data_IF_484399592176
#
_entry.id   IF_484399592176
#
_cell.length_a   1.000
_cell.length_b   1.000
_cell.length_c   1.000
_cell.angle_alpha   90.00
_cell.angle_beta   90.00
_cell.angle_gamma   90.00
#
_symmetry.space_group_name_H-M   'P 1'
#
loop_
_entity.id
_entity.type
_entity.pdbx_description
1 polymer ?
#
# COMPACT_ATOMS: atom_id res chain seq x y z
N UNK A 1 39.02 -9.93 14.23
CA UNK A 1 37.90 -9.48 13.03
C UNK A 1 37.01 -8.26 13.93
N UNK A 2 36.57 -7.67 12.72
CA UNK A 2 35.32 -6.76 12.93
C UNK A 2 34.21 -6.44 12.51
N UNK A 3 33.04 -7.25 12.58
CA UNK A 3 31.81 -7.00 11.81
C UNK A 3 31.45 -5.59 11.26
N UNK A 4 31.22 -5.28 10.08
CA UNK A 4 30.45 -4.04 9.34
C UNK A 4 29.60 -4.13 9.17
N UNK A 5 28.69 -5.22 8.16
CA UNK A 5 27.45 -5.42 7.04
C UNK A 5 27.21 -6.98 7.38
N UNK A 6 25.68 -7.50 7.46
CA UNK A 6 24.86 -6.17 7.86
C UNK A 6 25.02 -5.97 9.95
N UNK A 7 24.32 -4.58 9.97
CA UNK A 7 24.53 -4.56 11.11
C UNK A 7 23.89 -5.10 12.07
N UNK A 8 24.00 -5.66 13.41
CA UNK A 8 23.47 -5.84 15.00
C UNK A 8 21.78 -6.06 14.42
N UNK A 9 21.01 -6.85 14.36
CA UNK A 9 19.42 -7.02 14.40
C UNK A 9 19.50 -6.68 12.98
N UNK A 10 19.77 -6.24 11.75
CA UNK A 10 18.90 -5.52 10.78
C UNK A 10 18.11 -6.71 10.08
N UNK A 11 17.43 -5.86 9.19
CA UNK A 11 16.60 -7.02 8.51
C UNK A 11 17.15 -7.10 7.06
N UNK A 12 16.89 -7.95 6.41
CA UNK A 12 16.98 -8.64 5.05
C UNK A 12 15.83 -9.13 4.24
N UNK A 13 15.70 -8.69 2.75
CA UNK A 13 14.74 -8.88 2.52
C UNK A 13 15.19 -9.97 1.21
N UNK A 14 16.43 -10.67 0.96
CA UNK A 14 16.90 -11.53 0.48
C UNK A 14 17.84 -12.42 0.96
N UNK A 15 17.67 -13.50 1.29
CA UNK A 15 18.33 -14.88 1.70
C UNK A 15 19.83 -14.92 1.42
N UNK A 16 19.97 -14.55 0.09
CA UNK A 16 21.22 -14.15 -0.58
C UNK A 16 21.93 -12.80 0.46
N UNK A 17 22.72 -13.26 1.41
CA UNK A 17 23.20 -12.19 1.79
C UNK A 17 25.08 -11.96 1.48
N UNK A 18 25.35 -10.49 1.74
CA UNK A 18 27.33 -10.29 1.67
C UNK A 18 27.30 -9.30 3.25
N UNK A 19 28.11 -10.32 3.72
CA UNK A 19 28.70 -10.12 4.78
C UNK A 19 30.42 -9.74 4.93
N UNK A 20 30.23 -8.18 4.84
CA UNK A 20 31.24 -6.95 5.37
C UNK A 20 31.90 -7.03 6.38
N UNK A 21 33.58 -7.66 6.26
CA UNK A 21 34.18 -7.20 7.58
C UNK A 21 35.32 -6.85 6.88
N UNK A 22 36.32 -6.30 9.02
CA UNK A 22 37.79 -6.15 8.21
C UNK A 22 38.28 -7.37 9.65
N UNK A 23 39.52 -8.03 8.81
CA UNK A 23 40.36 -8.77 9.13
C UNK A 23 41.86 -8.15 9.65
N UNK A 24 42.52 -8.43 10.49
CA UNK A 24 43.29 -7.59 10.90
C UNK A 24 44.71 -8.82 11.76
N UNK A 25 45.77 -9.06 11.26
CA UNK A 25 46.59 -9.56 11.87
C UNK A 25 48.11 -8.94 11.79
N UNK A 26 49.18 -9.09 12.41
CA UNK A 26 50.66 -8.58 12.33
C UNK A 26 51.42 -9.26 10.81
N UNK A 27 50.64 -10.45 10.30
CA UNK A 27 50.57 -10.81 9.33
C UNK A 27 50.03 -10.97 8.23
N UNK A 28 49.68 -12.28 7.59
CA UNK A 28 48.79 -12.36 6.89
C UNK A 28 47.53 -13.07 7.34
N UNK A 29 46.31 -12.60 6.73
CA UNK A 29 45.17 -13.40 7.16
C UNK A 29 45.19 -14.25 5.55
N UNK A 30 45.18 -15.43 6.08
CA UNK A 30 45.52 -16.72 5.22
C UNK A 30 43.74 -16.90 4.61
N UNK A 31 43.03 -16.48 5.28
CA UNK A 31 41.50 -17.26 4.84
C UNK A 31 39.99 -16.93 6.02
N UNK A 32 39.00 -16.86 5.62
CA UNK A 32 37.96 -16.39 6.55
C UNK A 32 36.75 -17.46 6.40
N UNK A 33 36.10 -17.45 7.25
CA UNK A 33 34.76 -17.96 6.84
C UNK A 33 33.67 -17.93 7.20
N UNK A 34 31.95 -17.42 7.03
CA UNK A 34 31.06 -16.86 7.62
C UNK A 34 30.42 -18.06 8.48
N UNK A 35 30.11 -17.93 9.71
CA UNK A 35 29.37 -18.43 10.67
C UNK A 35 27.84 -18.52 10.92
N UNK A 36 27.06 -18.90 10.60
CA UNK A 36 25.70 -18.65 11.25
C UNK A 36 25.04 -19.83 11.48
N UNK A 37 23.69 -19.38 12.63
CA UNK A 37 22.95 -20.82 13.09
C UNK A 37 21.64 -21.44 12.10
N UNK A 38 21.71 -20.98 10.73
CA UNK A 38 20.71 -21.82 9.69
C UNK A 38 20.79 -23.11 10.36
N UNK A 39 19.76 -23.56 10.65
CA UNK A 39 20.03 -25.12 11.20
C UNK A 39 20.94 -25.25 12.90
N UNK A 40 21.67 -25.00 12.77
CA UNK A 40 23.06 -25.39 13.87
C UNK A 40 24.34 -24.09 13.79
N UNK A 41 24.68 -24.09 14.58
CA UNK A 41 26.16 -22.85 14.48
C UNK A 41 27.20 -23.93 13.68
N UNK A 42 27.60 -23.30 12.79
CA UNK A 42 28.60 -24.26 12.25
C UNK A 42 29.22 -23.26 10.83
N UNK A 43 29.92 -23.41 10.02
CA UNK A 43 30.84 -22.98 8.82
C UNK A 43 29.63 -22.99 7.87
N UNK A 44 29.19 -22.03 6.90
CA UNK A 44 28.54 -21.74 5.98
C UNK A 44 29.17 -21.36 4.57
N UNK A 45 30.37 -20.63 4.92
CA UNK A 45 30.94 -20.30 3.41
C UNK A 45 32.26 -19.73 3.58
N UNK A 46 33.37 -20.17 2.77
CA UNK A 46 34.97 -19.75 3.25
C UNK A 46 34.93 -18.51 2.19
N UNK A 47 35.53 -17.81 2.31
CA UNK A 47 36.54 -16.68 1.19
C UNK A 47 36.62 -17.40 -0.05
N UNK A 48 36.18 -16.90 -1.12
CA UNK A 48 36.69 -17.80 -2.50
C UNK A 48 37.98 -16.44 -3.21
N UNK A 49 37.73 -15.26 -2.99
CA UNK A 49 38.91 -13.92 -3.31
C UNK A 49 39.88 -14.18 -2.14
N UNK A 50 41.32 -13.71 -2.45
CA UNK A 50 41.76 -13.71 -1.26
C UNK A 50 41.52 -12.41 -0.20
N UNK A 51 41.49 -12.46 0.88
CA UNK A 51 41.47 -11.99 2.36
C UNK A 51 42.64 -10.38 2.12
N UNK A 52 42.13 -9.53 1.87
CA UNK A 52 42.80 -8.39 1.82
C UNK A 52 43.31 -7.99 3.51
N UNK A 53 44.36 -8.02 3.86
CA UNK A 53 44.96 -7.56 5.60
C UNK A 53 44.24 -6.25 6.01
N UNK A 54 43.67 -5.81 7.06
CA UNK A 54 43.40 -4.69 7.76
C UNK A 54 42.73 -4.03 6.80
N UNK A 55 41.87 -4.24 5.32
CA UNK A 55 41.06 -3.85 5.11
C UNK A 55 39.38 -4.37 4.83
N UNK A 56 38.52 -3.92 4.47
CA UNK A 56 37.28 -4.32 4.12
C UNK A 56 37.26 -5.59 2.94
N UNK A 57 36.49 -6.57 3.92
CA UNK A 57 36.33 -7.79 2.61
C UNK A 57 35.09 -8.53 3.21
N UNK A 58 34.37 -9.51 1.92
CA UNK A 58 33.30 -9.69 1.64
C UNK A 58 33.22 -10.84 1.64
N UNK A 59 32.09 -12.06 2.33
CA UNK A 59 31.77 -13.12 1.97
C UNK A 59 30.05 -13.13 1.80
N UNK A 60 29.95 -13.97 0.62
CA UNK A 60 28.49 -14.38 0.76
C UNK A 60 28.28 -15.60 0.72
N UNK A 61 26.54 -15.43 1.33
CA UNK A 61 26.17 -17.11 1.96
C UNK A 61 24.84 -16.79 1.44
N UNK A 62 24.01 -17.85 1.39
CA UNK A 62 22.24 -18.23 1.16
C UNK A 62 22.14 -18.48 1.98
N UNK A 63 20.87 -18.60 2.99
CA UNK A 63 19.84 -18.78 4.14
C UNK A 63 18.54 -19.76 3.18
N UNK A 64 18.50 -20.43 3.88
CA UNK A 64 17.78 -21.79 4.03
C UNK A 64 16.15 -20.97 3.80
N UNK A 65 15.56 -20.83 4.88
CA UNK A 65 14.82 -20.62 5.56
C UNK A 65 14.92 -18.40 6.10
N UNK A 66 13.42 -18.08 5.91
CA UNK A 66 13.47 -16.57 6.63
C UNK A 66 13.01 -17.31 8.49
N UNK A 67 14.01 -16.20 8.96
CA UNK A 67 13.83 -16.22 10.28
C UNK A 67 14.81 -15.22 10.75
N UNK A 68 15.16 -14.99 12.71
CA UNK A 68 16.11 -14.54 13.01
C UNK A 68 17.29 -15.36 13.74
N UNK A 69 18.47 -14.93 12.91
CA UNK A 69 19.92 -16.03 12.91
C UNK A 69 20.70 -15.15 13.63
N UNK A 70 21.81 -15.62 14.47
CA UNK A 70 23.26 -15.04 14.56
C UNK A 70 23.99 -15.59 13.86
N UNK A 71 25.16 -14.75 13.61
CA UNK A 71 26.51 -14.72 12.81
C UNK A 71 27.64 -14.34 13.25
N UNK A 72 28.89 -14.67 12.38
CA UNK A 72 29.60 -14.57 13.02
C UNK A 72 31.11 -14.61 11.80
N UNK A 73 32.11 -13.88 12.04
CA UNK A 73 32.86 -14.48 10.61
C UNK A 73 34.67 -15.14 11.52
N UNK A 74 35.01 -15.85 11.05
CA UNK A 74 36.41 -16.61 11.87
C UNK A 74 37.00 -16.56 10.57
N UNK A 75 38.53 -15.82 11.26
CA UNK A 75 39.54 -15.45 10.17
C UNK A 75 40.55 -16.66 11.21
N UNK A 76 41.64 -17.26 10.21
CA UNK A 76 42.74 -17.86 10.07
C UNK A 76 43.96 -17.28 9.79
N UNK A 77 44.71 -17.05 10.51
CA UNK A 77 46.73 -17.01 9.42
C UNK A 77 47.27 -18.09 9.64
N UNK A 78 48.49 -17.75 8.88
CA UNK A 78 49.31 -18.55 8.31
C UNK A 78 49.80 -19.73 9.34
N UNK A 79 50.00 -19.38 10.41
CA UNK A 79 49.90 -20.32 11.40
C UNK A 79 49.37 -21.23 12.16
N UNK A 80 47.75 -21.20 11.70
CA UNK A 80 46.55 -21.94 12.14
C UNK A 80 45.97 -21.35 13.35
N UNK A 81 46.01 -20.28 13.47
CA UNK A 81 45.86 -19.48 14.63
C UNK A 81 43.97 -18.83 14.44
N UNK A 82 43.30 -19.08 14.75
CA UNK A 82 41.93 -18.61 14.33
C UNK A 82 41.24 -17.62 15.96
N UNK A 83 40.81 -16.49 15.24
CA UNK A 83 39.58 -15.55 15.76
C UNK A 83 38.52 -15.61 15.27
N UNK A 84 37.07 -15.66 16.36
CA UNK A 84 35.85 -14.82 15.82
C UNK A 84 36.17 -13.50 15.94
N UNK A 85 35.31 -12.27 15.72
CA UNK A 85 34.66 -11.11 15.92
C UNK A 85 34.61 -11.28 17.57
N UNK A 86 34.76 -9.94 18.19
CA UNK A 86 34.27 -10.32 19.01
C UNK A 86 32.88 -10.18 20.50
N UNK A 87 31.88 -10.17 19.54
CA UNK A 87 30.53 -10.43 19.41
C UNK A 87 29.94 -11.09 18.32
N UNK A 88 28.81 -12.22 18.31
CA UNK A 88 27.94 -12.47 17.66
C UNK A 88 27.12 -11.08 16.94
N UNK A 89 26.69 -11.04 16.01
CA UNK A 89 25.74 -10.33 15.35
C UNK A 89 24.63 -11.12 15.09
N UNK A 90 23.35 -10.20 15.05
CA UNK A 90 22.05 -11.14 14.35
C UNK A 90 21.73 -10.65 13.00
N UNK A 91 21.07 -10.91 12.42
CA UNK A 91 20.20 -10.75 11.16
C UNK A 91 18.95 -11.56 11.07
N UNK A 92 17.76 -10.39 10.36
CA UNK A 92 16.49 -11.15 10.32
C UNK A 92 16.09 -11.53 8.76
N UNK A 93 16.13 -12.26 8.07
CA UNK A 93 16.28 -12.70 7.11
C UNK A 93 14.36 -12.64 6.85
N UNK A 94 13.74 -11.99 5.97
CA UNK A 94 12.38 -12.21 5.06
C UNK A 94 12.15 -11.86 4.11
N UNK A 95 12.21 -12.91 3.06
CA UNK A 95 11.81 -12.63 1.55
C UNK A 95 10.62 -12.65 1.11
N UNK A 96 9.80 -12.84 1.98
CA UNK A 96 8.27 -12.71 1.83
C UNK A 96 7.31 -11.83 1.62
N UNK A 97 7.25 -11.44 -0.10
CA UNK A 97 6.43 -9.88 -0.03
C UNK A 97 5.11 -10.36 0.81
N UNK A 98 4.43 -9.02 0.64
CA UNK A 98 3.02 -8.89 1.58
C UNK A 98 2.28 -9.32 0.15
N UNK A 99 1.09 -9.98 0.99
CA UNK A 99 -0.38 -10.26 -0.45
C UNK A 99 -1.45 -9.12 -0.23
N UNK A 100 -1.84 -8.92 -1.02
CA UNK A 100 -2.85 -8.01 -0.78
C UNK A 100 -4.14 -8.42 -1.36
N UNK A 101 -5.24 -8.52 -0.44
CA UNK A 101 -6.24 -8.53 -0.89
C UNK A 101 -7.51 -7.60 -0.41
N UNK A 102 -8.00 -7.14 -2.27
CA UNK A 102 -9.19 -5.96 -1.97
C UNK A 102 -9.89 -6.15 -1.56
N UNK A 103 -10.59 -5.75 -0.13
CA UNK A 103 -12.30 -5.88 0.34
C UNK A 103 -13.01 -4.87 -0.63
N UNK A 104 -12.60 -3.18 -0.75
CA UNK A 104 -13.51 -2.25 -1.19
C UNK A 104 -12.49 -1.74 -1.46
N UNK A 105 -12.49 -0.74 -3.12
CA UNK A 105 -13.39 -1.11 -3.33
C UNK A 105 -14.13 -2.20 -4.37
N UNK A 106 -14.90 -2.52 -5.14
CA UNK A 106 -15.32 -3.06 -5.95
C UNK A 106 -15.26 -2.54 -7.55
N UNK A 107 -15.21 -3.06 -8.85
CA UNK A 107 -15.47 -2.80 -9.91
C UNK A 107 -16.85 -2.62 -10.25
N UNK A 108 -17.56 -1.13 -9.89
CA UNK A 108 -18.90 -1.41 -9.43
C UNK A 108 -19.20 0.57 -9.39
N UNK A 109 -20.60 0.60 -9.78
CA UNK A 109 -20.83 1.95 -9.32
C UNK A 109 -21.57 2.13 -8.15
N UNK A 110 -20.85 3.73 -7.25
CA UNK A 110 -21.15 3.74 -5.97
C UNK A 110 -22.19 5.04 -6.07
N UNK A 111 -23.47 4.80 -5.09
CA UNK A 111 -24.21 6.19 -4.97
C UNK A 111 -24.10 6.94 -4.16
N UNK A 112 -23.22 6.81 -3.28
CA UNK A 112 -22.45 7.53 -2.51
C UNK A 112 -21.15 8.03 -2.81
N UNK A 113 -20.89 9.56 -2.62
CA UNK A 113 -19.63 9.79 -2.62
C UNK A 113 -18.39 9.83 -1.76
N UNK A 114 -18.77 9.52 -0.77
CA UNK A 114 -17.37 8.16 0.35
C UNK A 114 -17.84 7.11 0.36
N UNK A 115 -16.45 6.14 0.06
CA UNK A 115 -15.90 5.07 -0.67
C UNK A 115 -14.58 4.51 0.32
N UNK A 116 -15.53 3.07 0.85
CA UNK A 116 -14.51 2.61 1.95
C UNK A 116 -12.88 2.20 0.86
N UNK A 117 -12.21 2.37 1.33
CA UNK A 117 -10.89 1.54 0.88
C UNK A 117 -10.12 0.69 2.00
N UNK A 118 -10.17 -0.56 2.00
CA UNK A 118 -9.72 -1.57 2.44
C UNK A 118 -9.24 -2.90 2.11
N UNK A 119 -8.26 -3.25 2.42
CA UNK A 119 -7.63 -4.15 2.13
C UNK A 119 -7.31 -5.34 3.24
N UNK A 120 -7.21 -6.69 2.87
CA UNK A 120 -6.50 -7.11 3.68
C UNK A 120 -4.81 -7.69 3.78
N UNK A 121 -4.06 -7.32 4.23
CA UNK A 121 -2.48 -7.85 3.98
C UNK A 121 -2.58 -9.18 4.82
N UNK A 122 -1.31 -10.14 4.03
CA UNK A 122 -1.57 -11.44 4.63
C UNK A 122 0.29 -11.78 4.01
N UNK A 123 0.59 -11.17 5.54
CA UNK A 123 2.01 -11.26 5.69
C UNK A 123 2.51 -11.59 7.23
N UNK A 124 3.47 -12.12 8.19
CA UNK A 124 3.42 -12.44 9.26
C UNK A 124 4.43 -10.77 9.65
N UNK A 125 5.07 -10.21 9.62
CA UNK A 125 6.04 -8.75 10.00
C UNK A 125 5.24 -7.36 8.98
N UNK A 126 4.26 -7.27 8.86
CA UNK A 126 3.58 -6.31 8.49
C UNK A 126 3.97 -5.06 9.08
N UNK A 127 4.08 -3.89 8.33
CA UNK A 127 4.30 -2.86 8.82
C UNK A 127 3.72 -1.71 8.43
N UNK A 128 3.19 -1.29 7.08
CA UNK A 128 2.54 -0.31 6.25
C UNK A 128 1.44 -0.45 5.42
N UNK A 129 0.25 0.05 5.07
CA UNK A 129 -0.36 0.05 3.48
C UNK A 129 -1.18 1.52 3.49
N UNK A 130 -1.05 1.51 2.42
CA UNK A 130 -1.18 2.86 1.60
C UNK A 130 -1.85 2.70 0.11
N UNK A 131 -2.62 3.52 -0.30
CA UNK A 131 -3.57 3.57 -1.41
C UNK A 131 -2.93 4.45 -2.38
N UNK A 132 -2.75 4.75 -3.77
CA UNK A 132 -3.05 5.50 -4.76
C UNK A 132 -4.32 5.91 -5.52
N UNK A 133 -5.08 7.05 -5.32
CA UNK A 133 -6.72 7.32 -5.45
C UNK A 133 -6.45 8.64 -6.32
N UNK A 134 -6.81 8.41 -7.69
CA UNK A 134 -6.08 8.77 -9.05
C UNK A 134 -5.24 9.84 -9.12
N UNK A 135 -3.95 9.24 -8.73
CA UNK A 135 -2.25 9.80 -8.60
C UNK A 135 -2.54 10.79 -7.47
N UNK A 136 -2.85 9.98 -6.28
CA UNK A 136 -3.25 11.45 -5.13
C UNK A 136 -2.71 9.81 -3.58
N UNK A 137 -1.72 9.98 -3.26
CA UNK A 137 -1.30 8.74 -2.20
C UNK A 137 -1.95 9.03 -0.77
N UNK A 138 -2.22 7.91 -0.25
CA UNK A 138 -2.93 7.97 1.10
C UNK A 138 -2.87 6.96 2.09
N UNK A 139 -2.52 7.19 3.31
CA UNK A 139 -2.36 6.33 4.66
C UNK A 139 -3.11 5.53 4.67
N UNK A 140 -3.39 3.58 4.71
CA UNK A 140 -4.33 3.20 5.62
C UNK A 140 -4.25 3.24 7.54
N UNK A 141 -5.37 2.71 7.57
CA UNK A 141 -5.15 2.61 9.28
C UNK A 141 -5.22 1.19 9.37
N UNK A 142 -4.39 0.58 10.32
CA UNK A 142 -4.35 -1.12 10.52
C UNK A 142 -5.49 -1.28 11.95
N UNK A 143 -6.37 -2.36 11.44
CA UNK A 143 -7.47 -2.76 12.48
C UNK A 143 -7.31 -4.15 12.42
N UNK A 144 -6.26 -4.56 12.57
CA UNK A 144 -6.15 -6.59 13.09
C UNK A 144 -5.75 -6.85 12.16
N UNK A 145 -4.87 -6.55 11.01
CA UNK A 145 -4.78 -7.04 9.85
C UNK A 145 -5.33 -7.12 8.49
N UNK A 146 -6.85 -6.00 8.55
CA UNK A 146 -7.52 -5.04 7.60
C UNK A 146 -6.95 -4.08 7.85
N UNK A 147 -6.75 -2.99 6.50
CA UNK A 147 -5.98 -1.77 6.93
C UNK A 147 -7.40 -0.91 5.94
N UNK A 148 -7.72 0.38 6.79
CA UNK A 148 -9.00 0.56 5.81
C UNK A 148 -8.18 1.92 6.11
N UNK A 149 -9.10 3.36 5.09
CA UNK A 149 -9.62 4.52 5.62
C UNK A 149 -10.58 4.76 4.96
N UNK A 150 -11.68 5.71 4.78
CA UNK A 150 -12.64 6.43 4.39
C UNK A 150 -12.25 7.15 3.05
N UNK A 151 -12.61 7.33 2.09
CA UNK A 151 -12.72 8.90 1.01
C UNK A 151 -13.45 9.13 1.15
N UNK A 152 -13.44 10.40 1.36
CA UNK A 152 -15.00 11.02 1.75
C UNK A 152 -14.77 12.08 0.30
N UNK A 153 -16.57 12.49 -0.42
CA UNK A 153 -16.32 13.91 -1.29
C UNK A 153 -15.62 13.47 -2.41
N UNK A 154 -15.55 12.26 -2.49
CA UNK A 154 -15.20 11.77 -4.18
C UNK A 154 -16.35 12.28 -5.29
N UNK A 155 -15.39 12.78 -6.56
CA UNK A 155 -15.82 13.67 -7.35
C UNK A 155 -16.91 12.80 -7.88
N UNK A 156 -18.46 12.86 -8.98
CA UNK A 156 -19.38 12.55 -9.94
C UNK A 156 -17.93 11.57 -10.86
N UNK A 157 -18.43 10.44 -11.15
CA UNK A 157 -17.17 10.25 -12.51
C UNK A 157 -16.56 8.56 -11.73
N UNK A 158 -15.20 8.26 -12.85
CA UNK A 158 -14.44 7.27 -13.01
C UNK A 158 -13.29 7.75 -12.11
N UNK A 159 -13.23 6.48 -11.32
CA UNK A 159 -12.06 6.45 -10.34
C UNK A 159 -11.59 5.61 -10.25
N UNK A 160 -9.76 5.78 -9.84
CA UNK A 160 -8.75 4.04 -10.33
C UNK A 160 -8.06 4.31 -8.55
N UNK A 161 -7.69 3.43 -8.16
CA UNK A 161 -7.00 2.80 -7.03
C UNK A 161 -6.12 1.86 -7.21
N UNK A 162 -5.07 2.14 -6.60
CA UNK A 162 -3.85 0.80 -6.23
C UNK A 162 -3.50 1.12 -5.10
N UNK A 163 -3.50 -0.31 -4.61
CA UNK A 163 -2.81 -0.41 -2.84
C UNK A 163 -1.51 -0.81 -2.56
N UNK A 164 -1.18 -0.30 -1.85
CA UNK A 164 0.30 -0.97 -1.64
C UNK A 164 0.58 -1.35 -0.19
N UNK A 165 1.26 -2.00 -0.15
CA UNK A 165 1.85 -2.34 1.22
C UNK A 165 3.74 -3.32 1.31
N UNK A 166 3.59 -2.42 2.57
CA UNK A 166 4.86 -3.60 3.15
C UNK A 166 5.19 -4.01 4.37
N UNK A 167 6.23 -4.67 4.56
CA UNK A 167 6.37 -5.78 5.54
C UNK A 167 7.41 -4.78 6.68
N UNK A 168 8.09 -5.08 7.89
CA UNK A 168 9.42 -4.76 8.47
C UNK A 168 10.59 -4.71 7.67
N UNK A 169 10.70 -5.56 6.95
CA UNK A 169 12.16 -6.14 6.42
C UNK A 169 12.07 -5.20 4.34
N UNK A 170 10.92 -4.38 4.25
CA UNK A 170 10.85 -3.59 3.49
C UNK A 170 10.38 -4.18 2.04
N UNK A 171 10.14 -6.16 1.96
CA UNK A 171 9.29 -6.14 1.04
C UNK A 171 8.38 -5.46 0.48
N UNK A 172 7.66 -5.28 -0.58
CA UNK A 172 6.75 -4.15 -0.70
C UNK A 172 6.16 -4.52 -2.26
N UNK A 173 4.68 -4.69 -1.84
CA UNK A 173 3.95 -5.18 -2.75
C UNK A 173 2.97 -4.29 -3.47
N UNK A 174 1.85 -4.18 -4.79
CA UNK A 174 0.81 -3.86 -5.04
C UNK A 174 -0.05 -4.14 -5.26
N UNK A 175 -1.58 -3.93 -5.25
CA UNK A 175 -3.01 -4.96 -5.91
C UNK A 175 -2.50 -4.14 -7.31
N UNK A 176 -3.62 -5.13 -8.09
CA UNK A 176 -4.22 -5.10 -9.83
C UNK A 176 -4.80 -3.45 -9.31
N UNK A 177 -5.10 -2.67 -10.16
CA UNK A 177 -5.51 -1.27 -10.19
C UNK A 177 -7.11 -1.32 -10.51
N UNK A 178 -7.98 -0.96 -9.27
CA UNK A 178 -9.30 -1.19 -9.13
C UNK A 178 -10.10 0.13 -9.65
N UNK A 179 -10.78 0.12 -11.02
CA UNK A 179 -11.57 0.95 -11.41
C UNK A 179 -13.13 1.07 -10.88
N UNK A 180 -13.51 2.29 -10.49
CA UNK A 180 -15.02 1.86 -10.27
C UNK A 180 -15.56 3.25 -10.28
N UNK A 181 -16.93 4.05 -10.48
CA UNK A 181 -17.69 5.03 -10.11
C UNK A 181 -18.18 5.53 -9.17
N UNK A 182 -18.55 6.88 -9.37
CA UNK A 182 -19.24 7.63 -8.24
C UNK A 182 -20.23 7.81 -9.10
N UNK A 183 -21.29 7.87 -8.40
CA UNK A 183 -22.78 8.13 -10.10
C UNK A 183 -23.69 8.73 -8.51
N UNK A 184 -23.51 10.11 -8.25
CA UNK A 184 -24.94 10.54 -7.44
C UNK A 184 -24.77 11.80 -8.48
N UNK A 185 -26.19 12.74 -8.38
CA UNK A 185 -26.45 14.24 -8.72
C UNK A 185 -26.39 15.33 -8.15
N UNK A 186 -25.18 15.91 -8.79
CA UNK A 186 -25.39 17.51 -8.49
C UNK A 186 -25.90 18.35 -8.63
N UNK A 187 -26.31 19.49 -7.84
CA UNK A 187 -27.01 20.79 -8.83
C UNK A 187 -26.13 21.42 -10.01
N UNK A 188 -26.70 21.85 -11.04
CA UNK A 188 -26.62 22.42 -12.38
C UNK A 188 -26.11 21.61 -12.99
N UNK A 189 -25.97 20.32 -13.13
CA UNK A 189 -25.77 18.85 -14.27
C UNK A 189 -27.03 18.87 -15.23
N UNK A 190 -26.31 18.51 -16.12
CA UNK A 190 -26.99 17.70 -17.04
C UNK A 190 -26.91 15.95 -16.64
N UNK A 191 -28.16 15.45 -16.61
CA UNK A 191 -28.21 13.83 -16.37
C UNK A 191 -28.75 13.22 -17.38
N UNK A 192 -27.67 12.15 -18.26
CA UNK A 192 -27.51 11.76 -19.17
C UNK A 192 -28.11 9.92 -19.03
N UNK A 193 -27.74 9.91 -17.77
CA UNK A 193 -28.04 8.30 -17.39
C UNK A 193 -28.77 8.31 -15.79
N UNK A 194 -29.37 7.75 -15.43
CA UNK A 194 -30.15 7.58 -14.20
C UNK A 194 -29.41 7.98 -13.05
N UNK A 195 -29.60 8.42 -11.93
CA UNK A 195 -28.70 8.79 -11.03
C UNK A 195 -29.52 9.19 -9.53
N UNK A 196 -29.20 9.18 -8.46
CA UNK A 196 -29.78 8.88 -6.72
C UNK A 196 -28.68 10.26 -6.46
N UNK A 197 -29.30 11.08 -5.61
CA UNK A 197 -29.00 11.77 -4.48
C UNK A 197 -28.54 11.28 -3.18
N UNK A 198 -27.65 11.02 -2.46
CA UNK A 198 -27.05 10.84 -1.51
C UNK A 198 -27.22 11.83 -0.06
N UNK A 199 -27.34 13.15 -0.33
CA UNK A 199 -27.51 14.08 0.41
C UNK A 199 -28.22 15.23 0.31
N UNK A 200 -28.75 15.89 0.86
CA UNK A 200 -29.86 17.18 0.42
C UNK A 200 -28.45 18.45 -0.54
N UNK A 201 -29.34 18.69 -1.77
CA UNK A 201 -28.35 19.70 -2.29
C UNK A 201 -29.32 21.45 -2.68
N UNK A 202 -28.73 22.23 -2.60
CA UNK A 202 -28.90 23.62 -2.79
C UNK A 202 -28.53 23.99 -3.79
N UNK A 203 -29.14 25.34 -4.47
CA UNK A 203 -28.97 25.70 -5.78
C UNK A 203 -29.23 27.40 -5.68
N UNK A 204 -28.42 27.79 -6.45
CA UNK A 204 -29.22 29.48 -6.79
C UNK A 204 -29.57 29.74 -8.62
N UNK A 205 -30.51 28.52 -8.78
CA UNK A 205 -30.81 28.23 -9.90
C UNK A 205 -31.20 26.81 -10.55
N UNK A 206 -31.14 26.41 -11.93
CA UNK A 206 -31.74 24.82 -12.19
C UNK A 206 -30.80 24.07 -11.88
N UNK A 207 -31.43 23.15 -10.45
CA UNK A 207 -30.58 22.15 -10.06
C UNK A 207 -30.34 21.01 -10.86
N UNK A 208 -31.45 20.73 -11.20
CA UNK A 208 -31.07 19.26 -12.10
C UNK A 208 -31.83 19.31 -13.96
N UNK A 209 -30.90 18.71 -14.84
CA UNK A 209 -31.69 18.93 -15.75
C UNK A 209 -31.29 17.69 -17.00
N UNK A 210 -32.76 16.88 -17.06
CA UNK A 210 -32.77 16.19 -17.38
C UNK A 210 -32.05 15.96 -19.04
N UNK A 211 -30.97 15.26 -19.69
CA UNK A 211 -30.26 15.50 -21.01
C UNK A 211 -30.94 14.27 -21.91
N UNK A 212 -31.33 13.11 -20.97
CA UNK A 212 -31.96 12.06 -22.09
C UNK A 212 -32.96 11.67 -21.40
N UNK A 213 -33.76 10.64 -22.52
CA UNK A 213 -35.12 10.22 -22.67
C UNK A 213 -35.15 8.72 -21.89
N UNK A 214 -35.78 8.15 -21.02
CA UNK A 214 -35.76 6.91 -20.13
C UNK A 214 -34.82 6.57 -19.60
N UNK A 215 -34.68 7.95 -18.09
CA UNK A 215 -33.89 8.03 -17.36
C UNK A 215 -34.88 8.72 -16.25
N UNK A 216 -33.94 7.91 -14.67
CA UNK A 216 -34.81 8.73 -13.61
C UNK A 216 -33.61 9.85 -12.56
N UNK A 217 -34.54 10.40 -12.08
CA UNK A 217 -33.56 11.07 -10.41
C UNK A 217 -34.46 10.42 -9.48
N UNK A 218 -33.73 9.27 -8.92
CA UNK A 218 -34.13 9.35 -7.49
C UNK A 218 -33.69 10.16 -6.25
N UNK A 219 -34.19 11.12 -5.48
CA UNK A 219 -33.68 11.63 -4.47
C UNK A 219 -33.42 10.94 -2.65
N UNK A 220 -34.10 9.57 -2.99
CA UNK A 220 -33.75 9.19 -1.84
C UNK A 220 -34.28 9.42 -0.42
N UNK A 221 -35.30 10.59 -0.59
CA UNK A 221 -35.19 11.53 0.81
C UNK A 221 -35.05 12.60 0.73
N UNK A 222 -34.12 13.12 0.07
CA UNK A 222 -33.12 14.06 0.55
C UNK A 222 -33.55 15.95 -0.58
N UNK A 223 -33.36 16.51 -0.04
CA UNK A 223 -34.27 17.89 -0.35
C UNK A 223 -33.49 18.16 -1.54
N UNK A 224 -34.08 18.72 -2.69
CA UNK A 224 -33.17 19.89 -3.54
C UNK A 224 -33.71 21.05 -3.04
N UNK A 225 -33.17 22.58 -2.56
CA UNK A 225 -33.18 23.41 -2.13
C UNK A 225 -33.13 24.66 -2.89
N UNK A 226 -33.98 25.54 -3.50
CA UNK A 226 -33.79 26.69 -4.32
C UNK A 226 -33.49 28.09 -3.47
N UNK A 227 -33.09 28.70 -3.91
CA UNK A 227 -33.11 30.65 -3.45
C UNK A 227 -34.33 31.70 -3.42
N UNK A 228 -35.21 31.17 -3.65
CA UNK A 228 -36.51 31.55 -3.85
C UNK A 228 -36.41 32.29 -5.24
N UNK A 229 -35.50 32.10 -5.87
CA UNK A 229 -35.29 32.86 -7.38
C UNK A 229 -36.36 32.79 -8.56
N UNK A 230 -36.71 33.87 -8.62
CA UNK A 230 -37.69 33.74 -10.05
C UNK A 230 -37.27 32.75 -11.71
N UNK A 231 -38.23 31.88 -11.92
CA UNK A 231 -37.31 31.15 -13.42
C UNK A 231 -36.35 29.84 -12.91
N UNK A 232 -36.29 29.23 -11.73
CA UNK A 232 -35.64 28.14 -11.70
C UNK A 232 -36.17 27.15 -11.43
N UNK A 233 -36.12 26.11 -11.75
CA UNK A 233 -36.50 24.85 -11.67
C UNK A 233 -35.47 24.00 -10.60
N UNK A 234 -35.99 23.25 -9.46
CA UNK A 234 -35.38 22.08 -9.10
C UNK A 234 -35.01 20.77 -9.76
N UNK A 235 -36.01 20.31 -10.58
CA UNK A 235 -35.90 19.34 -11.75
C UNK A 235 -36.58 20.52 -13.22
N UNK A 236 -35.83 20.09 -14.33
CA UNK A 236 -35.58 20.58 -15.73
C UNK A 236 -35.69 19.39 -16.41
N UNK A 237 -37.08 19.02 -17.56
CA UNK A 237 -37.08 17.80 -18.49
C UNK A 237 -36.49 18.08 -19.48
N UNK A 238 -36.39 19.88 -19.80
CA UNK A 238 -35.94 20.12 -21.44
C UNK A 238 -36.39 19.13 -22.95
N UNK A 239 -37.89 18.96 -22.78
CA UNK A 239 -38.55 18.34 -23.97
C UNK A 239 -38.22 17.12 -24.16
N UNK A 240 -37.63 16.19 -22.89
CA UNK A 240 -37.07 14.70 -22.48
C UNK A 240 -38.60 13.98 -22.57
N UNK A 241 -39.09 12.76 -23.13
CA UNK A 241 -40.01 11.71 -22.89
C UNK A 241 -39.19 10.69 -21.80
N UNK A 242 -40.29 9.97 -21.20
CA UNK A 242 -39.99 8.77 -20.36
C UNK A 242 -38.87 9.31 -19.44
N UNK A 243 -39.24 10.15 -18.12
CA UNK A 243 -38.15 10.89 -17.31
C UNK A 243 -38.61 10.71 -16.00
N UNK A 244 -38.27 10.09 -14.68
CA UNK A 244 -38.94 9.81 -13.83
C UNK A 244 -38.48 10.95 -12.37
N UNK A 245 -38.92 11.26 -12.04
CA UNK A 245 -38.38 11.81 -10.32
C UNK A 245 -39.06 11.30 -9.61
N UNK A 246 -38.41 10.78 -8.20
CA UNK A 246 -38.83 9.95 -7.48
C UNK A 246 -38.41 10.37 -5.92
N UNK A 247 -39.04 10.14 -5.03
CA UNK A 247 -38.38 10.40 -3.48
C UNK A 247 -37.71 11.72 -3.45
N UNK A 248 -38.59 12.90 -4.06
CA UNK A 248 -37.51 14.20 -3.50
C UNK A 248 -38.37 14.89 -3.11
N UNK A 249 -37.35 15.72 -2.13
CA UNK A 249 -38.33 17.27 -1.17
C UNK A 249 -37.72 18.51 -2.07
N UNK A 250 -39.07 19.04 -2.60
CA UNK A 250 -38.69 20.18 -3.11
C UNK A 250 -38.74 21.52 -2.05
N UNK A 251 -37.86 22.75 -2.08
CA UNK A 251 -38.41 24.00 -1.15
C UNK A 251 -37.61 24.77 -1.92
N UNK A 252 -38.01 26.24 -1.85
CA UNK A 252 -37.60 27.19 -1.53
C UNK A 252 -37.58 27.79 -3.87
N UNK A 253 -38.21 27.46 -4.55
CA UNK A 253 -38.18 27.57 -5.79
C UNK A 253 -39.21 28.63 -6.31
N UNK A 254 -38.96 29.51 -6.83
CA UNK A 254 -40.03 30.49 -7.50
C UNK A 254 -40.69 30.80 -8.49
#
# INVERSE_FOLDING_TARGET
>A
VSLNSPTDGNWNTSKTVNFDFNASDNYVVRNCSVWHNDATWGEQQSNTSDITNGSNNQIQTTFTNDGNFSWNVLCLDMSNRSAFAAANYTIKIDSTYPQIIIENPTNTSYANNDVWMNVTMVEIHKDKCYYDLDGTNYTLTNSSGKWNNYSTDLAHGLHNVIFWCNDSAGNLNHSSTVYFTVNHCVCGETITTSCTLYEDISTTGTCITFGANNIYLNCSGHLIDGDDGSGDYGVYSASRTSVEVRDCNFTDFG
#
